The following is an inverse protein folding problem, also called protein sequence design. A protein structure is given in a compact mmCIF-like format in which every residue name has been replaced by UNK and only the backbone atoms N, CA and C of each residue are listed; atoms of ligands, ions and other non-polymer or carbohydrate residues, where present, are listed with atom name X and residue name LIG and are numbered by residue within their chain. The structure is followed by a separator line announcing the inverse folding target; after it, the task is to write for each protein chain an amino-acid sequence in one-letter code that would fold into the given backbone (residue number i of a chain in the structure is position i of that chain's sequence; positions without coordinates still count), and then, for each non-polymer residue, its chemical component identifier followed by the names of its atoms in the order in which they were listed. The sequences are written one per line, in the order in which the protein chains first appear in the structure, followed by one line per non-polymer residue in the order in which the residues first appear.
data_IF_510202974194
#
_entry.id   IF_510202974194
#
_cell.length_a   1.000
_cell.length_b   1.000
_cell.length_c   1.000
_cell.angle_alpha   90.00
_cell.angle_beta   90.00
_cell.angle_gamma   90.00
#
_symmetry.space_group_name_H-M   'P 1'
#
loop_
_entity.id
_entity.type
_entity.pdbx_description
1 polymer ?
#
# COMPACT_ATOMS: atom_id res chain seq x y z
N UNK A 1 18.88 -7.93 15.18
CA UNK A 1 17.72 -7.61 14.65
C UNK A 1 16.60 -8.27 15.02
N UNK A 2 15.72 -7.16 15.35
CA UNK A 2 14.77 -7.82 16.30
C UNK A 2 13.58 -7.67 15.66
N UNK A 3 13.22 -8.50 15.20
CA UNK A 3 11.64 -8.72 13.97
C UNK A 3 10.88 -8.24 15.46
N UNK A 4 10.80 -6.53 15.25
CA UNK A 4 8.87 -6.08 15.91
C UNK A 4 7.83 -7.12 15.12
N UNK A 5 7.46 -7.81 15.93
CA UNK A 5 5.78 -8.68 15.72
C UNK A 5 5.10 -7.35 15.52
N UNK A 6 4.78 -6.77 14.14
CA UNK A 6 4.18 -5.91 13.80
C UNK A 6 2.45 -6.40 13.56
N UNK A 7 1.37 -6.15 14.15
CA UNK A 7 0.28 -6.32 14.25
C UNK A 7 -0.19 -6.05 12.84
N UNK A 8 -0.39 -7.22 11.91
CA UNK A 8 -0.88 -7.27 10.63
C UNK A 8 -2.29 -7.00 10.07
N UNK A 9 -2.26 -6.43 9.04
CA UNK A 9 -3.94 -6.40 8.79
C UNK A 9 -4.60 -7.80 9.21
N UNK A 10 -4.28 -8.66 8.79
CA UNK A 10 -5.01 -9.85 9.21
C UNK A 10 -5.27 -10.03 10.89
N UNK A 11 -4.26 -9.62 11.60
CA UNK A 11 -4.20 -9.81 13.09
C UNK A 11 -5.04 -8.69 13.61
N UNK A 12 -5.54 -7.44 12.99
CA UNK A 12 -6.30 -6.38 13.31
C UNK A 12 -7.79 -7.12 13.03
N UNK A 13 -7.71 -7.96 11.71
CA UNK A 13 -9.37 -8.20 10.93
C UNK A 13 -9.57 -9.88 12.81
N UNK A 14 -8.25 -10.44 12.61
CA UNK A 14 -8.80 -11.64 13.94
C UNK A 14 -9.16 -10.71 14.95
N UNK A 15 -8.44 -9.48 15.87
CA UNK A 15 -8.46 -9.32 16.85
C UNK A 15 -10.07 -8.66 17.04
N UNK A 16 -10.58 -8.21 15.66
CA UNK A 16 -11.55 -7.24 15.59
C UNK A 16 -12.81 -8.91 16.00
N UNK A 17 -12.75 -9.39 15.62
CA UNK A 17 -13.67 -10.69 16.15
C UNK A 17 -13.36 -11.65 17.49
N UNK A 18 -12.51 -11.36 18.33
CA UNK A 18 -11.70 -11.91 19.49
C UNK A 18 -12.31 -11.40 20.58
N UNK A 19 -13.57 -11.78 21.01
CA UNK A 19 -13.46 -11.46 22.61
C UNK A 19 -13.20 -12.13 23.60
N UNK A 20 -12.01 -12.74 23.99
CA UNK A 20 -11.78 -13.42 25.28
C UNK A 20 -12.23 -13.33 26.54
N UNK A 21 -12.87 -13.00 26.87
CA UNK A 21 -14.18 -12.58 28.51
C UNK A 21 -15.01 -11.90 28.15
N UNK A 22 -16.03 -12.84 27.35
CA UNK A 22 -17.50 -13.31 28.25
C UNK A 22 -17.51 -13.79 29.26
N UNK A 23 -16.76 -13.88 29.88
CA UNK A 23 -15.98 -14.73 31.48
C UNK A 23 -16.09 -13.66 32.16
N UNK A 24 -17.52 -12.93 32.63
CA UNK A 24 -17.37 -11.58 33.21
C UNK A 24 -18.70 -10.82 33.27
N UNK A 25 -20.14 -11.41 33.81
CA UNK A 25 -21.43 -10.97 33.57
C UNK A 25 -21.05 -9.37 34.15
N UNK A 26 -21.56 -8.21 32.97
CA UNK A 26 -22.64 -7.53 32.84
C UNK A 26 -23.02 -6.39 31.84
N UNK A 27 -24.65 -6.13 32.16
CA UNK A 27 -25.13 -5.79 31.01
C UNK A 27 -24.82 -3.95 30.91
N UNK A 28 -24.27 -3.47 29.72
CA UNK A 28 -24.46 -2.11 29.87
C UNK A 28 -24.68 -1.47 28.46
N UNK A 29 -25.37 -1.80 27.56
CA UNK A 29 -25.76 -0.92 25.89
C UNK A 29 -24.84 -0.52 25.42
N UNK A 30 -24.46 -1.10 24.18
CA UNK A 30 -23.75 -0.62 22.75
C UNK A 30 -23.85 -1.78 21.96
N UNK A 31 -24.43 -0.65 20.36
CA UNK A 31 -24.36 -0.85 19.33
C UNK A 31 -23.89 -2.35 18.91
N UNK A 32 -24.94 -3.46 18.48
CA UNK A 32 -24.55 -4.31 17.72
C UNK A 32 -23.29 -4.42 16.86
N UNK A 33 -22.08 -4.55 17.48
CA UNK A 33 -20.87 -4.93 16.65
C UNK A 33 -21.20 -6.41 15.87
N UNK A 34 -21.94 -6.53 15.08
CA UNK A 34 -21.79 -7.83 14.36
C UNK A 34 -20.43 -8.39 14.00
N UNK A 35 -20.33 -9.32 14.54
CA UNK A 35 -18.88 -10.09 14.72
C UNK A 35 -18.36 -10.84 13.18
N UNK A 36 -17.71 -10.45 12.18
CA UNK A 36 -17.11 -11.20 10.79
C UNK A 36 -17.33 -12.96 11.43
N UNK A 37 -17.43 -13.88 10.42
CA UNK A 37 -17.24 -14.97 10.43
C UNK A 37 -15.60 -15.11 9.64
N UNK A 38 -15.07 -15.58 9.98
CA UNK A 38 -13.99 -16.58 9.26
C UNK A 38 -13.65 -15.98 8.10
N UNK A 39 -14.90 -16.87 7.19
CA UNK A 39 -14.60 -16.80 5.92
C UNK A 39 -15.36 -15.59 5.45
N UNK A 40 -16.00 -14.55 6.07
CA UNK A 40 -15.92 -13.30 5.60
C UNK A 40 -14.84 -12.53 5.65
N UNK A 41 -13.82 -12.35 6.75
CA UNK A 41 -12.67 -11.97 6.93
C UNK A 41 -11.66 -12.86 5.85
N UNK A 42 -11.42 -13.67 6.05
CA UNK A 42 -10.55 -14.08 4.89
C UNK A 42 -11.47 -13.96 3.27
N UNK A 43 -12.43 -13.31 3.02
CA UNK A 43 -13.29 -13.05 1.51
C UNK A 43 -12.62 -11.74 1.21
N UNK A 44 -12.62 -10.54 2.64
CA UNK A 44 -11.91 -9.37 2.04
C UNK A 44 -10.37 -9.32 2.79
N UNK A 45 -9.88 -10.11 3.13
CA UNK A 45 -8.44 -9.77 3.32
C UNK A 45 -8.12 -10.26 1.76
N UNK A 46 -8.80 -11.26 0.47
CA UNK A 46 -8.71 -11.06 -0.34
C UNK A 46 -9.13 -10.24 -1.86
N UNK A 47 -10.13 -9.20 -1.17
CA UNK A 47 -10.86 -7.96 -1.85
C UNK A 47 -9.30 -7.46 -1.88
N UNK A 48 -8.78 -6.90 -0.71
CA UNK A 48 -7.93 -5.96 -0.35
C UNK A 48 -6.67 -6.35 -1.30
N UNK A 49 -6.07 -7.87 -1.01
CA UNK A 49 -4.75 -7.57 -1.72
C UNK A 49 -5.05 -7.77 -3.37
N UNK A 50 -6.12 -7.97 -3.55
CA UNK A 50 -6.36 -8.04 -5.57
C UNK A 50 -6.64 -6.75 -5.62
N UNK A 51 -7.17 -5.85 -5.11
CA UNK A 51 -7.53 -4.75 -5.50
C UNK A 51 -6.03 -3.42 -5.43
N UNK A 52 -5.33 -4.21 -4.03
CA UNK A 52 -4.33 -3.28 -4.20
C UNK A 52 -3.33 -3.51 -5.10
N UNK A 53 -3.18 -4.86 -5.33
CA UNK A 53 -1.99 -5.32 -5.93
C UNK A 53 -2.20 -4.59 -7.74
N UNK A 54 -3.27 -4.96 -8.05
CA UNK A 54 -3.44 -4.92 -9.71
C UNK A 54 -3.58 -3.40 -10.06
N UNK A 55 -3.84 -2.41 -9.22
CA UNK A 55 -3.58 -1.30 -9.02
C UNK A 55 -2.06 -0.35 -9.53
N UNK A 56 -1.39 -0.77 -8.05
CA UNK A 56 0.14 -0.70 -8.06
C UNK A 56 1.01 -1.26 -9.36
N UNK A 57 0.89 -2.16 -9.74
CA UNK A 57 1.06 -3.31 -10.26
C UNK A 57 1.57 -2.52 -12.05
N UNK A 58 0.43 -2.28 -12.08
CA UNK A 58 -0.27 -1.67 -13.64
C UNK A 58 0.48 -0.28 -13.70
N UNK A 59 0.28 0.61 -12.50
CA UNK A 59 1.40 1.70 -12.23
C UNK A 59 2.34 1.67 -12.59
N UNK A 60 3.35 0.54 -11.43
CA UNK A 60 4.80 0.48 -12.04
C UNK A 60 5.03 -0.23 -13.23
N UNK A 61 4.47 -0.86 -13.83
CA UNK A 61 4.45 -1.49 -15.51
C UNK A 61 4.94 -0.16 -16.03
N UNK A 62 3.82 0.87 -16.16
CA UNK A 62 3.17 1.53 -16.80
C UNK A 62 4.67 2.61 -17.06
N UNK A 63 4.42 2.89 -15.77
CA UNK A 63 6.10 4.45 -15.63
C UNK A 63 7.02 3.54 -16.08
N UNK A 64 7.33 2.52 -16.18
CA UNK A 64 8.77 2.00 -16.12
C UNK A 64 8.77 1.78 -17.66
N UNK A 65 7.43 1.08 -18.53
CA UNK A 65 7.35 1.18 -19.89
C UNK A 65 7.79 2.84 -20.44
N UNK A 66 7.13 4.00 -19.87
CA UNK A 66 7.34 4.87 -20.23
C UNK A 66 8.61 5.72 -20.13
N UNK A 67 9.99 5.31 -19.28
CA UNK A 67 10.94 5.69 -18.64
C UNK A 67 11.70 5.25 -19.48
N UNK A 68 11.66 3.74 -20.08
CA UNK A 68 12.38 2.78 -20.90
C UNK A 68 12.32 3.53 -22.13
N UNK A 69 11.07 4.26 -22.68
CA UNK A 69 11.11 4.75 -23.83
C UNK A 69 11.91 6.38 -23.88
N UNK A 70 11.95 6.88 -23.06
CA UNK A 70 12.16 8.06 -22.45
C UNK A 70 13.64 8.48 -21.58
N UNK A 71 14.61 7.84 -22.55
CA UNK A 71 16.21 7.17 -21.64
C UNK A 71 16.50 8.55 -20.83
N UNK A 72 16.31 10.05 -21.14
CA UNK A 72 16.22 11.25 -20.75
C UNK A 72 15.48 11.34 -19.45
N UNK A 73 14.28 10.73 -19.53
CA UNK A 73 13.76 10.79 -18.32
C UNK A 73 14.62 10.18 -17.31
N UNK A 74 14.47 8.81 -18.09
CA UNK A 74 15.03 7.83 -17.08
C UNK A 74 16.31 8.26 -16.21
N UNK A 75 17.19 8.40 -16.91
CA UNK A 75 18.32 9.10 -16.50
C UNK A 75 18.13 10.02 -15.03
N UNK A 76 17.55 11.03 -15.49
CA UNK A 76 17.33 12.15 -14.59
C UNK A 76 16.74 11.35 -13.17
N UNK A 77 15.66 10.77 -13.81
CA UNK A 77 15.23 9.96 -12.46
C UNK A 77 16.10 9.16 -11.57
N UNK A 78 17.27 8.40 -12.42
CA UNK A 78 18.12 7.36 -11.57
C UNK A 78 19.08 8.67 -10.40
N UNK A 79 19.51 9.77 -11.54
CA UNK A 79 19.95 10.85 -10.28
C UNK A 79 19.47 11.30 -9.76
N UNK A 80 17.90 11.14 -9.24
CA UNK A 80 17.41 11.74 -8.43
C UNK A 80 17.36 11.07 -7.61
N UNK A 81 17.13 9.76 -7.66
CA UNK A 81 17.32 8.55 -6.74
C UNK A 81 18.63 8.46 -6.21
N UNK A 82 19.82 8.71 -7.03
CA UNK A 82 20.69 7.95 -6.16
C UNK A 82 21.72 9.28 -5.67
N UNK A 83 20.96 10.38 -5.71
CA UNK A 83 21.40 11.66 -4.67
C UNK A 83 20.55 11.56 -3.24
N UNK A 84 19.34 11.34 -3.41
CA UNK A 84 18.49 11.19 -2.52
C UNK A 84 18.79 10.10 -1.31
N UNK A 85 19.39 8.67 -1.78
CA UNK A 85 19.60 7.75 -1.37
C UNK A 85 21.54 7.89 -1.04
N UNK A 86 21.62 8.84 -1.19
CA UNK A 86 23.51 8.81 -0.51
C UNK A 86 23.35 9.42 0.73
N UNK A 87 22.57 10.37 1.29
CA UNK A 87 22.08 10.54 2.01
C UNK A 87 21.79 9.09 3.65
N UNK A 88 21.38 8.30 2.86
CA UNK A 88 20.78 6.97 3.87
C UNK A 88 20.14 6.26 3.23
N UNK A 89 19.51 5.46 4.48
CA UNK A 89 18.18 4.35 3.86
C UNK A 89 17.01 5.43 3.48
N UNK A 90 16.15 4.18 2.84
CA UNK A 90 14.78 4.24 2.43
C UNK A 90 14.33 5.10 3.21
N UNK A 91 13.77 5.85 3.60
CA UNK A 91 12.72 6.94 4.40
C UNK A 91 11.91 7.61 4.27
N UNK A 92 10.58 7.68 4.55
CA UNK A 92 9.90 8.42 4.29
C UNK A 92 9.97 9.87 3.90
N UNK A 93 11.06 10.68 4.32
CA UNK A 93 11.18 11.27 4.06
C UNK A 93 11.91 11.55 2.77
N UNK A 94 12.90 10.85 2.66
CA UNK A 94 13.58 10.81 1.69
C UNK A 94 12.65 10.61 0.09
N UNK A 95 11.29 9.54 0.45
CA UNK A 95 10.66 9.19 -0.63
C UNK A 95 10.20 10.71 -0.68
N UNK A 96 9.36 11.52 -0.35
CA UNK A 96 9.07 13.02 -0.41
C UNK A 96 10.04 13.71 -1.39
N UNK A 97 11.41 13.57 -0.99
CA UNK A 97 11.83 14.77 -1.54
C UNK A 97 12.73 14.20 -3.34
N UNK A 98 11.97 12.80 -3.86
CA UNK A 98 11.85 12.41 -5.32
C UNK A 98 11.20 13.06 -5.82
N UNK A 99 10.71 14.78 -5.83
CA UNK A 99 10.07 15.16 -6.43
C UNK A 99 9.88 14.81 -8.02
N UNK A 100 10.73 14.29 -8.96
CA UNK A 100 10.49 14.40 -10.16
C UNK A 100 10.20 13.18 -10.38
N UNK A 101 10.38 11.75 -9.85
CA UNK A 101 9.78 10.29 -10.02
C UNK A 101 8.35 10.46 -9.47
N UNK A 102 8.42 11.22 -8.45
CA UNK A 102 6.59 11.41 -8.59
C UNK A 102 6.20 12.23 -9.59
N UNK A 103 6.54 13.12 -10.27
CA UNK A 103 5.62 14.05 -11.40
C UNK A 103 5.96 12.53 -12.52
N UNK A 104 6.67 11.58 -12.63
CA UNK A 104 6.97 10.23 -14.02
C UNK A 104 5.53 9.60 -13.60
N UNK A 105 5.94 9.18 -12.01
CA UNK A 105 4.08 8.65 -12.14
C UNK A 105 3.42 9.18 -12.20
N UNK A 106 2.69 10.37 -12.12
CA UNK A 106 1.69 10.96 -12.43
C UNK A 106 1.77 11.30 -13.89
N UNK A 107 2.68 11.26 -14.72
CA UNK A 107 2.37 11.72 -15.97
C UNK A 107 2.18 9.91 -16.76
N UNK A 108 2.65 9.18 -15.86
CA UNK A 108 2.36 7.50 -16.66
C UNK A 108 0.92 7.44 -16.31
N UNK A 109 0.45 8.18 -14.99
CA UNK A 109 -0.94 7.68 -14.82
C UNK A 109 -1.92 8.38 -15.75
N UNK A 110 -1.32 10.45 -16.05
CA UNK A 110 -2.05 10.38 -16.97
C UNK A 110 -2.28 10.28 -18.08
N UNK A 111 -1.80 9.42 -18.75
CA UNK A 111 -1.47 8.73 -20.38
C UNK A 111 -2.08 7.87 -20.16
N UNK A 112 -2.29 6.90 -18.87
CA UNK A 112 -3.18 5.50 -19.27
C UNK A 112 -4.47 5.96 -18.24
N UNK A 113 -4.98 7.16 -18.67
CA UNK A 113 -6.66 7.25 -18.53
C UNK A 113 -7.39 6.14 -19.74
N UNK A 114 -8.49 6.15 -18.69
CA UNK A 114 -9.32 4.82 -19.54
C UNK A 114 -9.65 5.45 -21.15
N UNK A 115 -9.87 6.70 -20.98
CA UNK A 115 -10.47 7.45 -22.17
C UNK A 115 -9.83 6.98 -23.25
N UNK A 116 -8.32 7.07 -22.94
CA UNK A 116 -7.41 6.84 -23.99
C UNK A 116 -7.05 5.31 -24.59
N UNK A 117 -7.93 4.18 -24.25
CA UNK A 117 -7.68 3.06 -24.63
C UNK A 117 -8.98 2.20 -25.18
#
# INVERSE_FOLDING_TARGET
MVFQEEDDFLQVFMNANYDWEAAGDDKSSKAERKKMSLDEITAQGIVFFVAGVESVSLTLALTTYYLALHPECQDRVIAEVDKTLAEGDITYDALQEMIYLEACIKEAMRLCTPDSM
#
